data_IF_366019548573
#
_entry.id   IF_366019548573
#
_cell.length_a   1.000
_cell.length_b   1.000
_cell.length_c   1.000
_cell.angle_alpha   90.00
_cell.angle_beta   90.00
_cell.angle_gamma   90.00
#
_symmetry.space_group_name_H-M   'P 1'
#
loop_
_entity.id
_entity.type
_entity.pdbx_description
1 polymer ?
#
# COMPACT_ATOMS: atom_id res chain seq x y z
N UNK A 1 -43.81 28.40 -16.97
CA UNK A 1 -42.61 28.78 -16.85
C UNK A 1 -41.76 27.53 -16.05
N UNK A 2 -41.65 26.11 -17.16
CA UNK A 2 -41.12 25.21 -16.80
C UNK A 2 -39.76 25.01 -16.65
N UNK A 3 -39.15 25.21 -15.67
CA UNK A 3 -37.59 25.06 -15.40
C UNK A 3 -37.34 24.27 -15.87
N UNK A 4 -36.53 24.10 -17.13
CA UNK A 4 -35.81 22.51 -17.75
C UNK A 4 -34.34 22.89 -17.30
N UNK A 5 -34.76 22.07 -16.21
CA UNK A 5 -33.25 21.66 -15.28
C UNK A 5 -32.39 21.24 -16.33
N UNK A 6 -31.04 21.67 -16.84
CA UNK A 6 -30.53 20.79 -17.89
C UNK A 6 -29.63 19.82 -17.82
N UNK A 7 -29.41 18.78 -18.40
CA UNK A 7 -29.38 17.68 -18.18
C UNK A 7 -27.43 17.30 -17.89
N UNK A 8 -26.70 18.30 -17.77
CA UNK A 8 -25.41 18.81 -17.21
C UNK A 8 -25.42 18.42 -15.79
N UNK A 9 -26.00 19.04 -15.46
CA UNK A 9 -26.18 18.79 -13.95
C UNK A 9 -26.45 17.21 -13.26
N UNK A 10 -27.38 16.53 -13.64
CA UNK A 10 -27.63 15.02 -13.57
C UNK A 10 -26.24 14.04 -13.57
N UNK A 11 -24.91 14.28 -14.47
CA UNK A 11 -23.95 13.56 -14.57
C UNK A 11 -22.90 14.19 -13.25
N UNK A 12 -22.84 15.16 -12.83
CA UNK A 12 -22.29 15.49 -11.70
C UNK A 12 -22.59 14.99 -10.20
N UNK A 13 -23.47 14.58 -9.73
CA UNK A 13 -24.28 14.13 -8.96
C UNK A 13 -23.74 12.91 -8.62
N UNK A 14 -23.90 11.77 -9.93
CA UNK A 14 -23.49 10.40 -9.86
C UNK A 14 -21.76 10.09 -9.96
N UNK A 15 -21.21 11.23 -10.00
CA UNK A 15 -19.44 11.15 -9.96
C UNK A 15 -18.95 10.98 -8.29
N UNK A 16 -19.73 11.26 -7.26
CA UNK A 16 -19.78 11.07 -5.87
C UNK A 16 -19.74 10.04 -5.13
N UNK A 17 -20.45 9.17 -6.22
CA UNK A 17 -20.48 8.00 -5.41
C UNK A 17 -19.45 6.99 -6.02
N UNK A 18 -18.23 7.13 -6.39
CA UNK A 18 -17.25 6.57 -6.63
C UNK A 18 -16.23 6.89 -6.15
N UNK A 19 -15.65 7.09 -5.25
CA UNK A 19 -15.01 7.50 -4.26
C UNK A 19 -14.63 6.63 -3.08
N UNK A 20 -15.10 5.64 -2.88
CA UNK A 20 -15.20 4.59 -1.79
C UNK A 20 -15.15 3.21 -2.18
N UNK A 21 -15.23 2.67 -3.08
CA UNK A 21 -15.37 2.09 -4.20
C UNK A 21 -13.94 1.91 -4.96
N UNK A 22 -13.25 2.63 -4.74
CA UNK A 22 -11.77 2.10 -5.81
C UNK A 22 -11.28 0.82 -5.04
N UNK A 23 -11.94 -0.02 -5.21
CA UNK A 23 -11.51 -1.65 -4.82
C UNK A 23 -9.55 -1.54 -4.42
N UNK A 24 -9.28 -2.31 -3.46
CA UNK A 24 -7.58 -3.00 -3.42
C UNK A 24 -7.35 -2.65 -5.03
N UNK A 25 -6.10 -1.44 -5.02
CA UNK A 25 -5.52 -1.75 -6.45
C UNK A 25 -4.76 -2.59 -6.29
N UNK A 26 -4.98 -3.61 -7.28
CA UNK A 26 -4.36 -4.92 -7.98
C UNK A 26 -2.67 -4.91 -7.57
N UNK A 27 -2.12 -4.02 -7.39
CA UNK A 27 -0.83 -4.00 -6.95
C UNK A 27 -0.66 -3.40 -5.43
N UNK A 28 -1.74 -2.99 -4.87
CA UNK A 28 -1.54 -3.18 -3.60
C UNK A 28 -1.47 -4.88 -2.85
N UNK A 29 -0.28 -4.66 -2.42
CA UNK A 29 -0.02 -5.72 -1.14
C UNK A 29 -1.58 -5.41 0.10
N UNK A 30 -2.03 -6.31 -0.12
CA UNK A 30 -2.86 -6.43 1.13
C UNK A 30 -2.24 -6.42 2.40
N UNK A 31 -2.48 -5.73 3.53
CA UNK A 31 -1.72 -5.49 4.76
C UNK A 31 -1.45 -6.74 5.59
N UNK A 32 -2.69 -7.89 5.38
CA UNK A 32 -2.51 -9.15 5.46
C UNK A 32 -1.07 -9.96 5.00
N UNK A 33 -0.94 -9.70 3.68
CA UNK A 33 -0.25 -10.34 2.83
C UNK A 33 1.20 -9.40 3.22
N UNK A 34 1.44 -8.27 3.93
CA UNK A 34 2.26 -7.61 4.15
C UNK A 34 2.87 -7.83 4.75
N UNK A 35 2.29 -8.35 6.35
CA UNK A 35 2.34 -8.65 7.83
C UNK A 35 3.23 -10.14 7.41
N UNK A 36 2.88 -11.07 6.62
CA UNK A 36 2.77 -12.58 6.96
C UNK A 36 4.07 -12.48 5.79
N UNK A 37 4.36 -11.40 4.74
CA UNK A 37 5.78 -12.01 4.10
C UNK A 37 7.06 -11.01 5.26
N UNK A 38 6.39 -10.20 5.92
CA UNK A 38 7.49 -9.48 6.97
C UNK A 38 7.77 -10.54 7.82
N UNK A 39 6.84 -11.39 8.27
CA UNK A 39 7.50 -12.07 9.03
C UNK A 39 8.08 -13.35 8.74
N UNK A 40 7.97 -13.73 7.51
CA UNK A 40 9.03 -14.45 6.75
C UNK A 40 10.41 -13.74 6.02
N UNK A 41 10.29 -12.51 6.15
CA UNK A 41 11.50 -12.09 5.79
C UNK A 41 12.16 -11.66 7.27
N UNK A 42 12.05 -11.47 8.05
CA UNK A 42 12.39 -11.59 9.55
C UNK A 42 12.62 -13.12 10.30
N UNK A 43 12.41 -13.71 9.86
CA UNK A 43 12.74 -15.49 10.09
C UNK A 43 13.88 -15.73 9.29
N UNK A 44 14.00 -15.10 7.63
CA UNK A 44 15.23 -14.97 6.85
C UNK A 44 16.12 -14.28 7.64
N UNK A 45 16.16 -13.38 8.25
CA UNK A 45 17.22 -11.97 8.90
C UNK A 45 17.27 -11.30 7.84
N UNK A 46 16.40 -11.34 6.62
CA UNK A 46 15.97 -9.79 5.98
C UNK A 46 15.55 -8.69 6.44
N UNK A 47 14.59 -8.77 7.46
CA UNK A 47 14.38 -7.76 8.24
C UNK A 47 14.53 -7.69 9.90
N UNK A 48 15.24 -6.82 10.32
CA UNK A 48 15.31 -6.58 11.74
C UNK A 48 14.42 -5.73 12.23
N UNK A 49 14.26 -5.84 13.64
CA UNK A 49 13.41 -5.34 14.09
C UNK A 49 14.01 -4.21 15.31
N UNK A 50 14.39 -2.90 15.22
CA UNK A 50 14.70 -1.86 16.22
C UNK A 50 14.03 -1.69 17.21
N UNK A 51 14.09 -2.18 18.92
CA UNK A 51 13.56 -2.20 19.44
C UNK A 51 13.13 -0.73 20.50
N UNK A 52 14.12 0.31 20.30
CA UNK A 52 13.58 1.75 21.13
C UNK A 52 12.52 2.29 20.02
N UNK A 53 12.04 1.96 18.70
CA UNK A 53 11.31 2.21 17.85
C UNK A 53 10.49 1.67 17.10
N UNK A 54 10.45 0.41 17.20
CA UNK A 54 9.84 -0.35 16.52
C UNK A 54 9.87 -0.62 15.27
N UNK A 55 10.87 -0.22 14.34
CA UNK A 55 10.92 0.28 12.81
C UNK A 55 11.70 -0.86 12.33
N UNK A 56 11.47 -1.66 11.18
CA UNK A 56 11.83 -2.39 10.44
C UNK A 56 12.30 -1.77 9.66
N UNK A 57 13.97 -2.74 9.80
CA UNK A 57 15.49 -2.43 9.18
C UNK A 57 15.14 -3.70 7.91
N UNK A 58 15.89 -2.99 6.61
CA UNK A 58 16.19 -3.82 6.13
C UNK A 58 17.24 -4.13 5.96
N UNK A 59 18.08 -5.46 6.06
CA UNK A 59 19.46 -5.47 6.49
C UNK A 59 20.32 -5.52 5.16
N UNK A 60 19.49 -5.88 4.07
CA UNK A 60 20.56 -5.89 2.96
C UNK A 60 21.00 -4.29 2.43
N UNK A 61 19.57 -3.36 2.46
CA UNK A 61 19.84 -1.94 2.34
C UNK A 61 20.29 -1.20 3.18
N UNK A 62 20.08 -1.58 4.73
CA UNK A 62 20.25 -0.58 5.51
C UNK A 62 19.19 0.38 5.66
N UNK A 63 18.36 0.72 4.98
CA UNK A 63 16.35 1.42 4.73
C UNK A 63 15.57 0.96 6.37
N UNK A 64 15.27 1.77 6.77
CA UNK A 64 14.33 1.67 7.69
C UNK A 64 12.61 2.10 7.55
N UNK A 65 11.56 1.33 8.15
CA UNK A 65 10.65 1.54 7.56
C UNK A 65 9.63 1.36 9.09
N UNK A 66 8.37 2.16 9.09
CA UNK A 66 7.27 2.28 9.96
C UNK A 66 6.15 1.42 9.60
N UNK A 67 6.37 0.91 8.27
CA UNK A 67 5.10 0.18 7.62
C UNK A 67 5.19 -1.25 7.24
N UNK A 68 4.66 -2.14 7.79
CA UNK A 68 5.25 -3.89 7.04
C UNK A 68 4.73 -3.70 5.47
N UNK A 69 3.81 -2.95 4.86
CA UNK A 69 3.44 -2.62 3.32
C UNK A 69 5.10 -2.13 2.64
N UNK A 70 5.31 -0.48 3.15
CA UNK A 70 6.28 0.02 2.58
C UNK A 70 7.62 -0.68 3.03
N UNK A 71 7.94 -1.44 3.61
CA UNK A 71 8.96 -2.38 3.71
C UNK A 71 8.79 -4.07 2.66
N UNK A 72 7.71 -4.40 2.93
CA UNK A 72 7.40 -5.32 1.70
C UNK A 72 7.42 -5.30 0.03
N UNK A 73 6.82 -3.69 -0.15
CA UNK A 73 6.85 -3.33 -1.50
C UNK A 73 9.09 -2.85 -1.58
N UNK A 74 9.50 -2.31 -0.85
CA UNK A 74 10.11 -1.93 -1.02
C UNK A 74 11.60 -2.94 -1.49
N UNK A 75 11.25 -4.16 -0.82
CA UNK A 75 12.21 -5.53 -0.68
C UNK A 75 11.95 -6.50 -2.05
N UNK A 76 10.55 -6.19 -2.48
CA UNK A 76 9.90 -6.60 -3.89
C UNK A 76 10.91 -5.70 -5.00
N UNK A 77 10.85 -4.56 -4.73
CA UNK A 77 11.70 -4.03 -5.98
C UNK A 77 13.26 -3.71 -5.41
N UNK A 78 14.09 -3.95 -4.49
CA UNK A 78 15.58 -4.34 -4.26
C UNK A 78 15.37 -5.97 -4.90
N UNK A 79 14.66 -6.89 -4.80
CA UNK A 79 14.84 -8.16 -4.97
C UNK A 79 14.89 -8.21 -6.99
N UNK A 80 13.60 -7.75 -7.40
CA UNK A 80 13.42 -7.37 -8.98
C UNK A 80 14.90 -6.83 -9.67
N UNK A 81 15.41 -5.83 -8.84
CA UNK A 81 16.82 -4.63 -9.42
C UNK A 81 18.00 -5.35 -9.39
N UNK A 82 17.64 -6.39 -8.27
CA UNK A 82 19.12 -7.99 -8.54
C UNK A 82 18.82 -8.69 -9.10
N UNK A 83 18.07 -9.46 -10.17
CA UNK A 83 18.44 -10.22 -11.39
C UNK A 83 18.77 -9.70 -12.73
#
# INVERSE_FOLDING_TARGET
MDETIPEYERLERRQLTNDRDRGTDPLSLDESVAHDLVEDLRAAGVVDVSPPEQLLAHSPSGEVFESNQAIAYFHAGWEAASE
#
